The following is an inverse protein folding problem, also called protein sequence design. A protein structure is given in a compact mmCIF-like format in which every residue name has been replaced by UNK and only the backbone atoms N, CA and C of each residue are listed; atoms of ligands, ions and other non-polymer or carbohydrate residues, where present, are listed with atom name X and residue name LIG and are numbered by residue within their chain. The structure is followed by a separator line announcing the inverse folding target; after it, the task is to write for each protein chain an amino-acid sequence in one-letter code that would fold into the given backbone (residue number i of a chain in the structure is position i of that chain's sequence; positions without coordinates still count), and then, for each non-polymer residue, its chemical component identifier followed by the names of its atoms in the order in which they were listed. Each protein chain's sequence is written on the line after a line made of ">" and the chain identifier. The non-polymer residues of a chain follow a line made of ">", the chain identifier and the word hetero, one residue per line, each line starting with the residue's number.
data_IF_317246038140
#
_entry.id   IF_317246038140
#
_cell.length_a   1.000
_cell.length_b   1.000
_cell.length_c   1.000
_cell.angle_alpha   90.00
_cell.angle_beta   90.00
_cell.angle_gamma   90.00
#
_symmetry.space_group_name_H-M   'P 1'
#
loop_
_entity.id
_entity.type
_entity.pdbx_description
1 polymer ?
#
# COMPACT_ATOMS: atom_id res chain seq x y z
N UNK A 1 -10.25 53.43 49.99
CA UNK A 1 -9.79 54.30 50.75
C UNK A 1 -8.38 53.15 51.09
N UNK A 2 -7.27 53.66 50.94
CA UNK A 2 -5.67 53.08 51.36
C UNK A 2 -6.05 52.69 52.86
N UNK A 3 -6.21 51.64 53.38
CA UNK A 3 -5.92 51.54 55.17
C UNK A 3 -4.36 51.40 55.55
N UNK A 4 -4.43 51.81 57.05
CA UNK A 4 -3.33 51.86 56.90
C UNK A 4 -2.57 50.58 57.99
N UNK A 5 -1.55 49.95 57.75
CA UNK A 5 -0.89 48.82 58.93
C UNK A 5 0.25 48.37 58.23
N UNK A 6 0.37 46.87 58.92
CA UNK A 6 1.74 46.19 58.39
C UNK A 6 1.33 45.82 57.10
N UNK A 7 1.88 45.64 56.19
CA UNK A 7 2.06 45.10 54.73
C UNK A 7 1.81 43.32 54.81
N UNK A 8 1.18 42.92 54.32
CA UNK A 8 0.76 41.14 54.67
C UNK A 8 2.01 40.38 54.00
N UNK A 9 2.86 41.15 53.61
CA UNK A 9 3.90 40.31 52.45
C UNK A 9 5.64 40.36 54.00
N UNK A 10 6.09 38.70 54.07
CA UNK A 10 6.90 38.62 55.16
C UNK A 10 8.26 39.69 54.68
N UNK A 11 8.63 39.99 53.09
CA UNK A 11 9.96 40.65 52.94
C UNK A 11 9.64 42.10 53.46
N UNK A 12 8.51 42.91 53.86
CA UNK A 12 8.64 43.97 54.12
C UNK A 12 9.18 44.31 55.40
N UNK A 13 9.74 45.00 55.79
CA UNK A 13 9.54 45.98 57.08
C UNK A 13 8.30 45.94 58.18
N UNK A 14 8.61 45.41 58.98
CA UNK A 14 7.58 45.70 59.94
C UNK A 14 6.71 47.00 60.52
N UNK A 15 7.29 48.51 59.58
CA UNK A 15 7.30 49.47 59.31
C UNK A 15 5.51 49.37 58.81
N UNK A 16 4.41 50.56 59.40
CA UNK A 16 3.20 50.74 59.35
C UNK A 16 3.39 51.77 58.11
N UNK A 17 2.44 51.31 57.41
CA UNK A 17 2.79 51.59 55.74
C UNK A 17 0.84 52.22 54.95
N UNK A 18 0.88 52.68 54.07
CA UNK A 18 -0.13 52.78 53.39
C UNK A 18 -0.67 51.63 52.88
N UNK A 19 -1.61 50.75 53.11
CA UNK A 19 -2.04 49.64 52.41
C UNK A 19 -3.15 49.98 51.21
N UNK A 20 -2.30 48.95 50.13
CA UNK A 20 -3.33 48.84 48.77
C UNK A 20 -4.14 47.58 48.86
N UNK A 21 -5.40 47.25 48.20
CA UNK A 21 -5.74 46.02 47.70
C UNK A 21 -5.03 45.27 46.70
N UNK A 22 -4.49 44.59 46.68
CA UNK A 22 -4.13 43.67 45.16
C UNK A 22 -4.76 42.98 44.60
N UNK A 23 -5.32 43.33 43.83
CA UNK A 23 -6.75 42.81 42.89
C UNK A 23 -6.44 41.09 42.30
N UNK A 24 -4.71 41.11 42.18
CA UNK A 24 -4.17 39.77 42.00
C UNK A 24 -4.23 38.99 42.62
N UNK A 25 -4.25 38.93 44.38
CA UNK A 25 -4.42 37.88 45.48
C UNK A 25 -5.39 38.87 46.77
N UNK A 26 -5.99 39.50 46.21
CA UNK A 26 -7.22 40.39 47.46
C UNK A 26 -6.50 40.25 48.64
N UNK A 27 -5.23 40.58 48.75
CA UNK A 27 -4.41 41.01 50.08
C UNK A 27 -4.43 42.47 50.03
N UNK A 28 -3.94 43.22 51.69
CA UNK A 28 -3.57 44.58 51.47
C UNK A 28 -2.10 44.53 51.79
N UNK A 29 -1.62 45.50 50.63
CA UNK A 29 0.40 45.12 50.37
C UNK A 29 0.27 46.67 50.43
N UNK A 30 1.58 47.00 50.43
CA UNK A 30 2.61 48.22 50.54
C UNK A 30 2.36 48.60 48.89
N UNK A 31 2.43 50.39 48.99
CA UNK A 31 2.40 50.30 47.55
C UNK A 31 3.61 49.57 46.67
N UNK A 32 5.04 49.20 47.15
CA UNK A 32 6.43 48.53 46.26
C UNK A 32 5.81 46.96 46.27
N UNK A 33 4.82 47.07 47.06
CA UNK A 33 4.53 44.98 46.59
C UNK A 33 3.67 44.82 45.92
N UNK A 34 2.54 45.70 45.54
CA UNK A 34 1.84 45.85 44.38
C UNK A 34 2.24 46.31 43.41
N UNK A 35 3.44 47.38 43.07
CA UNK A 35 3.90 47.38 42.03
C UNK A 35 4.12 45.96 41.19
N UNK A 36 5.07 45.71 42.28
CA UNK A 36 5.60 44.65 42.05
C UNK A 36 5.36 43.34 41.74
N UNK A 37 3.82 43.45 42.16
CA UNK A 37 2.52 42.03 41.69
C UNK A 37 2.36 42.31 40.04
N UNK A 38 2.23 43.63 39.86
CA UNK A 38 1.76 43.69 38.55
C UNK A 38 2.56 43.87 37.15
N UNK A 39 3.82 44.19 37.87
CA UNK A 39 5.02 43.67 37.15
C UNK A 39 5.16 42.56 36.87
N UNK A 40 5.08 41.69 37.92
CA UNK A 40 4.89 39.94 37.26
C UNK A 40 4.15 39.47 36.63
N UNK A 41 2.94 40.16 36.92
CA UNK A 41 1.69 39.26 36.18
C UNK A 41 1.29 39.93 34.79
N UNK A 42 2.36 41.02 34.74
CA UNK A 42 2.08 41.98 32.79
C UNK A 42 3.44 40.05 32.38
N UNK A 43 4.09 40.42 32.93
CA UNK A 43 5.75 39.24 32.74
C UNK A 43 5.04 38.11 32.52
N UNK A 44 4.20 37.39 33.20
CA UNK A 44 3.76 36.08 32.80
C UNK A 44 2.49 35.98 32.04
N UNK A 45 1.98 37.32 31.66
CA UNK A 45 0.94 37.21 30.67
C UNK A 45 2.00 37.07 29.45
N UNK A 46 2.73 38.31 29.29
CA UNK A 46 3.82 37.83 27.95
C UNK A 46 4.55 36.74 27.30
N UNK A 47 5.02 35.92 28.86
CA UNK A 47 5.04 34.82 28.72
C UNK A 47 4.49 33.69 28.44
N UNK A 48 2.70 33.96 28.75
CA UNK A 48 1.76 32.65 28.27
C UNK A 48 1.79 33.21 26.86
N UNK A 49 1.46 34.70 26.22
CA UNK A 49 1.26 35.20 24.47
C UNK A 49 2.75 34.33 23.84
N UNK A 50 3.68 34.06 24.34
CA UNK A 50 5.16 33.72 23.61
C UNK A 50 4.74 32.13 23.60
N UNK A 51 4.67 31.43 24.40
CA UNK A 51 4.26 29.87 24.80
C UNK A 51 3.14 29.80 23.80
N UNK A 52 1.66 30.51 24.13
CA UNK A 52 0.64 30.20 22.91
C UNK A 52 1.26 30.75 21.43
N UNK A 53 2.09 31.14 21.29
CA UNK A 53 2.64 31.82 20.02
C UNK A 53 3.39 30.24 19.37
N UNK A 54 4.56 29.61 20.11
CA UNK A 54 5.67 28.74 19.68
C UNK A 54 4.26 27.45 19.88
N UNK A 55 3.28 27.45 20.32
CA UNK A 55 2.78 26.03 20.14
C UNK A 55 1.83 26.08 19.45
N UNK A 56 1.14 27.27 18.35
CA UNK A 56 0.83 27.48 17.60
C UNK A 56 1.44 27.39 16.18
N UNK A 57 2.93 27.50 16.39
CA UNK A 57 3.62 27.13 15.50
C UNK A 57 4.06 25.32 15.23
N UNK A 58 4.30 25.24 16.36
CA UNK A 58 4.30 24.29 16.22
C UNK A 58 3.25 23.12 15.62
N UNK A 59 1.97 23.65 16.25
CA UNK A 59 0.49 22.68 15.33
C UNK A 59 0.78 23.07 13.84
N UNK A 60 1.14 24.00 13.92
CA UNK A 60 1.22 24.22 11.98
C UNK A 60 1.87 23.54 11.48
N UNK A 61 3.31 23.57 11.49
CA UNK A 61 4.40 22.52 11.58
C UNK A 61 3.86 20.87 11.54
N UNK A 62 3.04 20.45 12.49
CA UNK A 62 3.01 19.06 12.38
C UNK A 62 1.71 18.74 11.60
N UNK A 63 0.76 19.98 11.31
CA UNK A 63 -0.18 19.86 10.16
C UNK A 63 -0.11 19.31 9.13
N UNK A 64 1.49 20.25 8.23
CA UNK A 64 1.59 20.43 7.57
C UNK A 64 2.85 18.66 6.69
N UNK A 65 3.74 18.41 8.35
CA UNK A 65 4.14 16.92 7.83
C UNK A 65 3.30 15.84 7.93
N UNK A 66 1.81 15.46 8.41
CA UNK A 66 0.77 14.84 8.35
C UNK A 66 0.08 15.02 6.73
N UNK A 67 0.08 16.11 6.48
CA UNK A 67 -0.40 16.09 5.01
C UNK A 67 0.58 15.71 4.22
N UNK A 68 1.75 16.03 4.14
CA UNK A 68 2.60 15.35 3.34
C UNK A 68 2.80 13.84 3.72
N UNK A 69 2.70 13.74 4.96
CA UNK A 69 3.05 11.88 4.57
C UNK A 69 1.67 11.61 4.22
N UNK A 70 0.73 11.47 4.66
CA UNK A 70 -0.86 11.15 3.51
C UNK A 70 -0.72 11.32 2.36
N UNK A 71 -0.39 12.14 1.70
CA UNK A 71 -0.13 12.48 -0.24
C UNK A 71 1.29 10.85 -0.08
N UNK A 72 2.20 11.24 0.62
CA UNK A 72 3.11 9.75 0.20
C UNK A 72 2.26 8.58 0.78
N UNK A 73 1.88 8.53 1.45
CA UNK A 73 0.84 6.96 1.99
C UNK A 73 0.18 6.80 0.50
N UNK A 74 -0.43 7.78 0.07
CA UNK A 74 -1.32 7.35 -0.69
C UNK A 74 -0.54 7.24 -2.10
N UNK A 75 0.77 7.60 -2.81
CA UNK A 75 1.54 7.59 -4.11
C UNK A 75 1.50 6.08 -3.66
N UNK A 76 2.16 5.90 -2.30
CA UNK A 76 2.65 4.11 -2.55
C UNK A 76 1.72 3.25 -2.31
N UNK A 77 0.37 3.14 -1.67
CA UNK A 77 -0.80 2.50 -1.94
C UNK A 77 -1.06 2.49 -3.85
N UNK A 78 -0.94 3.50 -4.62
CA UNK A 78 -0.91 2.99 -6.34
C UNK A 78 0.37 2.54 -6.69
N UNK A 79 1.39 2.80 -6.10
CA UNK A 79 2.45 1.67 -6.73
C UNK A 79 1.92 0.52 -6.02
N UNK A 80 1.70 -0.15 -5.40
CA UNK A 80 1.45 -1.38 -4.66
C UNK A 80 -0.03 -1.75 -5.38
N UNK A 81 -0.77 -1.21 -5.67
CA UNK A 81 -1.60 -1.81 -6.77
C UNK A 81 -1.40 -1.52 -7.95
N UNK A 82 -0.41 -1.07 -8.70
CA UNK A 82 0.44 -1.14 -10.16
C UNK A 82 0.84 -2.56 -9.92
N UNK A 83 2.09 -2.81 -8.87
CA UNK A 83 2.72 -3.69 -8.75
C UNK A 83 2.07 -4.97 -8.55
N UNK A 84 0.83 -4.92 -7.74
CA UNK A 84 -0.41 -6.50 -7.22
C UNK A 84 -0.41 -6.83 -8.84
N UNK A 85 -1.15 -5.58 -10.09
CA UNK A 85 -1.65 -5.87 -11.09
C UNK A 85 -0.86 -6.22 -12.18
N UNK A 86 0.43 -5.65 -11.78
CA UNK A 86 1.76 -6.30 -12.87
C UNK A 86 2.14 -8.08 -12.49
N UNK A 87 1.70 -8.47 -11.32
CA UNK A 87 2.40 -10.02 -10.97
C UNK A 87 0.87 -10.39 -11.17
N UNK A 88 -0.11 -10.35 -11.31
CA UNK A 88 -1.58 -10.59 -11.92
C UNK A 88 -1.15 -11.33 -12.99
N UNK A 89 -0.89 -10.39 -13.96
CA UNK A 89 -0.62 -10.21 -15.12
C UNK A 89 0.90 -11.31 -15.68
N UNK A 90 1.58 -11.30 -14.86
CA UNK A 90 2.72 -12.27 -14.74
C UNK A 90 2.51 -13.68 -14.80
N UNK A 91 1.59 -13.47 -13.66
CA UNK A 91 0.99 -15.49 -12.87
C UNK A 91 0.53 -16.03 -14.59
N UNK A 92 -0.58 -15.09 -14.87
CA UNK A 92 -1.43 -15.71 -16.45
C UNK A 92 -0.63 -15.76 -17.67
N UNK A 93 0.78 -14.69 -17.58
CA UNK A 93 1.84 -15.61 -18.55
C UNK A 93 2.20 -16.60 -18.56
N UNK A 94 2.73 -17.24 -17.10
CA UNK A 94 3.18 -17.96 -16.92
C UNK A 94 2.50 -19.28 -16.94
N UNK A 95 0.69 -19.21 -16.52
CA UNK A 95 -0.17 -20.43 -16.74
C UNK A 95 -0.01 -20.51 -18.41
N UNK A 96 -0.15 -19.46 -18.90
CA UNK A 96 -0.16 -19.82 -20.63
C UNK A 96 0.92 -20.57 -21.31
N UNK A 97 2.02 -19.97 -20.49
CA UNK A 97 3.55 -20.50 -21.39
C UNK A 97 3.36 -22.13 -20.81
N UNK A 98 2.81 -22.78 -19.52
CA UNK A 98 2.73 -23.54 -19.08
C UNK A 98 2.11 -24.48 -20.26
N UNK A 99 0.33 -24.01 -20.41
CA UNK A 99 -0.04 -24.51 -20.94
C UNK A 99 0.27 -24.85 -22.77
N UNK A 100 0.81 -24.13 -23.23
CA UNK A 100 1.44 -24.18 -24.73
C UNK A 100 2.91 -25.15 -24.90
N UNK A 101 4.05 -24.94 -23.65
CA UNK A 101 4.46 -26.11 -23.31
C UNK A 101 4.13 -27.70 -23.71
N UNK A 102 3.04 -27.45 -22.69
CA UNK A 102 2.18 -28.72 -23.04
C UNK A 102 1.29 -29.77 -24.15
N UNK A 103 0.88 -28.78 -24.83
CA UNK A 103 0.25 -28.98 -26.10
C UNK A 103 1.60 -28.71 -26.96
N UNK A 104 3.29 -28.54 -26.84
CA UNK A 104 3.93 -28.84 -28.06
C UNK A 104 4.30 -30.13 -27.23
N UNK A 105 4.29 -30.57 -25.66
CA UNK A 105 4.92 -31.57 -25.82
C UNK A 105 3.89 -32.92 -26.09
N UNK A 106 3.04 -32.61 -26.52
CA UNK A 106 1.57 -33.50 -26.86
C UNK A 106 1.56 -34.01 -28.23
N UNK A 107 2.00 -32.84 -28.90
CA UNK A 107 1.98 -32.83 -30.00
C UNK A 107 3.58 -33.64 -30.48
N UNK A 108 4.61 -33.43 -29.84
CA UNK A 108 5.80 -33.98 -30.22
C UNK A 108 5.32 -36.01 -29.99
N UNK A 109 4.77 -36.04 -29.10
CA UNK A 109 4.35 -37.29 -28.03
C UNK A 109 3.53 -38.28 -29.57
N UNK A 110 2.70 -37.50 -29.96
CA UNK A 110 1.94 -37.87 -30.81
C UNK A 110 2.40 -38.65 -32.30
N UNK A 111 3.32 -37.35 -32.67
CA UNK A 111 4.45 -37.73 -34.11
C UNK A 111 4.81 -38.35 -33.59
N UNK A 112 5.77 -38.55 -32.51
CA UNK A 112 6.14 -40.20 -31.96
C UNK A 112 5.97 -41.49 -31.83
N UNK A 113 4.53 -41.63 -31.69
CA UNK A 113 3.58 -42.78 -31.75
C UNK A 113 2.84 -42.98 -33.10
N UNK A 114 2.95 -41.78 -34.12
CA UNK A 114 2.28 -42.08 -35.44
C UNK A 114 3.91 -42.94 -36.74
N UNK A 115 4.82 -42.49 -36.02
CA UNK A 115 6.13 -42.76 -36.56
C UNK A 115 6.44 -44.02 -36.29
N UNK A 116 6.26 -44.35 -34.85
CA UNK A 116 6.42 -45.57 -34.75
C UNK A 116 5.46 -47.06 -34.87
N UNK A 117 4.48 -46.37 -35.16
CA UNK A 117 3.08 -47.25 -35.83
C UNK A 117 3.79 -47.38 -37.42
N UNK A 118 4.11 -46.70 -38.34
CA UNK A 118 4.73 -46.48 -39.52
C UNK A 118 6.29 -47.54 -39.74
N UNK A 119 6.49 -47.32 -38.95
CA UNK A 119 8.37 -48.47 -38.52
C UNK A 119 7.72 -49.40 -38.26
N UNK A 120 6.58 -49.68 -37.13
CA UNK A 120 6.56 -50.81 -36.63
C UNK A 120 5.22 -52.20 -37.52
N UNK A 121 5.16 -51.78 -38.62
CA UNK A 121 4.72 -52.29 -39.85
C UNK A 121 5.90 -53.14 -40.25
N UNK A 122 5.90 -54.56 -40.09
CA UNK A 122 6.96 -55.39 -40.68
C UNK A 122 6.65 -55.08 -42.35
N UNK A 123 7.71 -55.46 -43.58
CA UNK A 123 7.76 -54.81 -44.44
C UNK A 123 6.66 -56.04 -44.97
N UNK A 124 6.54 -57.11 -44.92
CA UNK A 124 5.32 -58.40 -45.10
C UNK A 124 4.01 -57.93 -44.82
N UNK A 125 3.66 -56.61 -44.00
CA UNK A 125 2.20 -56.21 -43.66
C UNK A 125 1.83 -55.62 -44.29
N UNK A 126 3.04 -54.39 -44.87
CA UNK A 126 2.91 -53.43 -45.88
C UNK A 126 2.52 -54.48 -47.39
N UNK A 127 2.99 -55.21 -47.61
CA UNK A 127 2.89 -55.50 -49.02
C UNK A 127 1.71 -56.63 -48.91
N UNK A 128 1.52 -57.14 -48.04
CA UNK A 128 -0.47 -57.83 -47.35
C UNK A 128 -1.81 -56.77 -47.90
N UNK A 129 -1.51 -55.64 -47.33
CA UNK A 129 -2.55 -54.64 -47.95
C UNK A 129 -2.66 -54.45 -49.40
N UNK A 130 -1.21 -54.42 -49.60
CA UNK A 130 -1.23 -53.81 -51.69
C UNK A 130 -1.79 -54.69 -51.73
N UNK A 131 -1.63 -56.02 -51.39
CA UNK A 131 -1.84 -57.73 -52.41
C UNK A 131 -3.47 -57.65 -51.83
N UNK A 132 -4.24 -57.57 -50.74
CA UNK A 132 -5.40 -57.71 -50.72
C UNK A 132 -6.15 -56.27 -51.98
N UNK A 133 -5.42 -55.11 -51.62
CA UNK A 133 -6.24 -54.23 -52.71
C UNK A 133 -6.45 -54.43 -54.38
N UNK A 134 -5.58 -55.32 -54.48
CA UNK A 134 -5.01 -55.79 -55.76
C UNK A 134 -5.99 -57.16 -56.09
N UNK A 135 -6.34 -57.75 -55.23
CA UNK A 135 -7.42 -59.28 -55.04
C UNK A 135 -8.84 -58.85 -55.24
N UNK A 136 -9.18 -57.67 -54.25
CA UNK A 136 -10.20 -56.81 -54.27
C UNK A 136 -10.09 -56.24 -55.91
N UNK A 137 -9.32 -55.63 -56.87
CA UNK A 137 -9.66 -55.29 -57.92
C UNK A 137 -9.81 -56.39 -58.83
N UNK A 138 -9.30 -57.43 -58.96
CA UNK A 138 -9.34 -58.44 -59.93
C UNK A 138 -10.43 -59.45 -59.61
N UNK A 139 -11.22 -59.51 -58.33
CA UNK A 139 -12.17 -60.05 -58.25
C UNK A 139 -13.62 -59.31 -58.45
N UNK A 140 -13.30 -58.05 -58.62
CA UNK A 140 -14.24 -57.21 -58.84
C UNK A 140 -14.62 -57.08 -60.67
N UNK A 141 -13.52 -57.35 -61.15
CA UNK A 141 -13.27 -57.17 -63.00
C UNK A 141 -13.40 -58.89 -63.15
N UNK A 142 -13.22 -59.73 -62.71
CA UNK A 142 -13.79 -60.88 -62.54
C UNK A 142 -15.50 -61.18 -63.11
N UNK A 143 -16.16 -60.24 -62.16
CA UNK A 143 -17.43 -60.81 -61.78
C UNK A 143 -18.31 -59.38 -62.94
N UNK A 144 -17.57 -58.34 -63.47
CA UNK A 144 -18.26 -57.74 -64.57
C UNK A 144 -17.69 -58.05 -66.05
N UNK A 145 -17.12 -59.34 -66.05
CA UNK A 145 -16.94 -59.90 -66.82
C UNK A 145 -17.54 -61.16 -67.66
N UNK A 146 -18.11 -61.80 -66.27
CA UNK A 146 -19.20 -62.83 -66.11
C UNK A 146 -20.47 -61.88 -66.80
N UNK A 147 -21.08 -61.18 -66.11
CA UNK A 147 -22.04 -60.18 -66.90
C UNK A 147 -22.43 -59.88 -68.46
N UNK A 148 -21.53 -60.17 -68.82
CA UNK A 148 -20.93 -59.33 -70.24
C UNK A 148 -21.29 -60.57 -71.36
N UNK A 149 -21.98 -61.81 -70.97
CA UNK A 149 -22.27 -62.99 -72.07
C UNK A 149 -23.63 -63.50 -71.81
#
# INVERSE_FOLDING_TARGET
>A
MPEIGLCTDITCDNEIKELYECHCCFRPVCLNHLIQHVEITKENKRRLDSLRNELNTVITTLKLIIEQKLFTIGREQKLIEQGKKFLDMSDNSIDEIQNIFEQINQAIVLNRSDVVEEFGMSENDRCSTYIDHISIDITSFDETTKSIK
#
